data_IF_800495089441
#
_entry.id   IF_800495089441
#
_cell.length_a   1.000
_cell.length_b   1.000
_cell.length_c   1.000
_cell.angle_alpha   90.00
_cell.angle_beta   90.00
_cell.angle_gamma   90.00
#
_symmetry.space_group_name_H-M   'P 1'
#
loop_
_entity.id
_entity.type
_entity.pdbx_description
1 polymer ?
#
# COMPACT_ATOMS: atom_id res chain seq x y z
N UNK A 1 13.13 13.51 -6.61
CA UNK A 1 14.23 14.33 -5.44
C UNK A 1 14.79 13.38 -4.69
N UNK A 2 15.90 13.01 -5.09
CA UNK A 2 16.13 11.82 -4.31
C UNK A 2 16.75 12.49 -2.75
N UNK A 3 15.84 11.84 -1.70
CA UNK A 3 16.13 12.22 -0.16
C UNK A 3 17.74 11.98 -0.32
N UNK A 4 18.36 12.82 -0.33
CA UNK A 4 19.92 13.08 0.26
C UNK A 4 19.55 12.19 1.66
N UNK A 5 20.45 11.13 2.25
CA UNK A 5 20.63 10.61 3.27
C UNK A 5 21.44 11.78 3.74
N UNK A 6 21.21 12.83 4.70
CA UNK A 6 21.84 13.05 5.58
C UNK A 6 23.35 12.11 6.22
N UNK A 7 24.28 12.33 5.35
CA UNK A 7 25.50 11.33 6.13
C UNK A 7 25.59 12.48 7.36
N UNK A 8 25.33 11.58 8.63
CA UNK A 8 25.63 12.20 9.84
C UNK A 8 27.21 12.42 9.54
N UNK A 9 27.65 13.42 10.02
CA UNK A 9 29.25 13.31 10.28
C UNK A 9 29.36 13.13 11.61
N UNK A 10 29.83 11.83 11.43
CA UNK A 10 30.47 11.37 12.81
C UNK A 10 31.60 11.90 13.09
N UNK A 11 31.66 12.47 13.87
CA UNK A 11 33.15 13.11 14.83
C UNK A 11 33.26 12.22 15.41
N UNK A 12 34.91 12.37 16.06
CA UNK A 12 35.58 11.72 16.89
C UNK A 12 35.49 12.22 18.39
N UNK A 13 34.51 11.79 19.60
CA UNK A 13 34.35 12.68 20.68
C UNK A 13 36.29 13.18 20.79
N UNK A 14 36.28 14.17 21.67
CA UNK A 14 37.80 14.67 21.45
C UNK A 14 37.72 13.94 22.95
N UNK A 15 38.52 12.98 23.11
CA UNK A 15 39.15 12.04 23.91
C UNK A 15 40.48 12.78 24.65
N UNK A 16 40.26 12.13 26.33
CA UNK A 16 41.56 12.43 26.97
C UNK A 16 42.18 11.25 27.21
N UNK A 17 43.34 11.29 27.46
CA UNK A 17 44.11 10.08 27.76
C UNK A 17 43.67 8.82 28.47
N UNK A 18 42.64 9.56 29.42
CA UNK A 18 42.05 7.97 30.08
C UNK A 18 41.18 7.54 29.41
N UNK A 19 40.33 7.86 28.66
CA UNK A 19 39.24 7.72 27.65
C UNK A 19 39.84 6.94 26.46
N UNK A 20 40.99 7.47 26.23
CA UNK A 20 41.54 6.76 25.16
C UNK A 20 42.73 5.08 25.34
N UNK A 21 42.96 5.17 26.72
CA UNK A 21 43.13 3.50 27.43
C UNK A 21 42.06 2.93 27.63
N UNK A 22 41.28 3.76 27.59
CA UNK A 22 39.89 2.67 28.33
C UNK A 22 39.13 2.36 26.64
N UNK A 23 39.04 3.06 25.78
CA UNK A 23 38.55 2.18 24.41
C UNK A 23 39.75 1.10 24.23
N UNK A 24 41.14 1.20 23.94
CA UNK A 24 41.81 0.64 23.42
C UNK A 24 41.81 -0.66 24.38
N UNK A 25 41.32 -0.51 25.64
CA UNK A 25 41.08 -2.16 27.06
C UNK A 25 39.63 -2.19 26.48
N UNK A 26 38.73 -2.04 25.52
CA UNK A 26 37.43 -2.10 25.14
C UNK A 26 37.42 -3.15 24.11
N UNK A 27 38.47 -2.86 23.21
CA UNK A 27 38.44 -3.61 21.84
C UNK A 27 39.84 -4.81 22.38
N UNK A 28 40.61 -5.00 23.06
CA UNK A 28 41.44 -5.78 23.49
C UNK A 28 40.41 -6.78 24.16
N UNK A 29 39.55 -6.81 25.25
CA UNK A 29 38.75 -7.24 25.53
C UNK A 29 37.82 -8.10 24.86
N UNK A 30 37.49 -7.15 23.67
CA UNK A 30 36.74 -7.16 22.55
C UNK A 30 36.91 -9.17 21.78
N UNK A 31 38.27 -8.59 21.32
CA UNK A 31 39.18 -9.55 20.86
C UNK A 31 39.96 -10.72 21.49
N UNK A 32 39.44 -10.96 22.74
CA UNK A 32 39.83 -11.41 23.90
C UNK A 32 38.09 -12.83 23.99
N UNK A 33 37.56 -11.83 23.88
CA UNK A 33 35.69 -12.44 24.05
C UNK A 33 35.92 -12.77 22.96
N UNK A 34 35.91 -12.70 21.62
CA UNK A 34 35.65 -13.26 20.71
C UNK A 34 36.56 -14.39 20.43
N UNK A 35 38.19 -14.70 20.61
CA UNK A 35 38.50 -16.00 21.15
C UNK A 35 37.93 -17.44 21.78
N UNK A 36 37.59 -16.26 23.38
CA UNK A 36 37.12 -17.01 23.95
C UNK A 36 35.70 -17.96 23.80
N UNK A 37 34.77 -17.42 22.99
CA UNK A 37 33.26 -17.80 22.24
C UNK A 37 33.61 -18.21 20.86
N UNK A 38 34.53 -18.04 20.44
CA UNK A 38 34.90 -18.97 18.87
C UNK A 38 33.98 -17.80 18.22
N UNK A 39 34.20 -16.68 18.01
CA UNK A 39 33.27 -15.77 17.03
C UNK A 39 34.67 -14.95 16.18
N UNK A 40 33.97 -14.59 15.14
CA UNK A 40 35.23 -14.24 14.41
C UNK A 40 35.14 -12.91 14.70
N UNK A 41 36.31 -12.03 14.77
CA UNK A 41 36.61 -10.61 15.19
C UNK A 41 35.69 -9.87 13.75
N UNK A 42 35.32 -9.15 14.36
CA UNK A 42 34.72 -7.98 13.11
C UNK A 42 35.79 -6.83 12.80
N UNK A 43 36.41 -6.42 12.13
CA UNK A 43 37.13 -5.21 11.94
C UNK A 43 36.26 -4.45 12.72
N UNK A 44 35.18 -3.80 12.11
CA UNK A 44 34.25 -2.91 12.19
C UNK A 44 34.25 -2.48 13.86
N UNK A 45 33.39 -3.42 14.57
CA UNK A 45 33.33 -3.41 15.90
C UNK A 45 35.00 -3.05 17.28
N UNK A 46 36.15 -3.48 16.15
CA UNK A 46 37.26 -3.33 17.00
C UNK A 46 37.73 -2.11 17.08
N UNK A 47 37.12 -0.99 15.56
CA UNK A 47 37.48 -0.19 15.37
C UNK A 47 36.48 1.36 16.12
N UNK A 48 35.34 0.56 16.26
CA UNK A 48 34.57 1.24 16.88
C UNK A 48 34.52 1.40 18.72
N UNK A 49 34.96 0.40 19.06
CA UNK A 49 35.70 0.84 20.54
C UNK A 49 37.01 1.12 20.59
N UNK A 50 37.32 1.04 19.73
CA UNK A 50 39.42 1.81 19.55
C UNK A 50 39.49 3.19 19.71
N UNK A 51 37.94 3.74 18.81
CA UNK A 51 38.48 5.01 18.66
C UNK A 51 37.24 5.74 19.11
N UNK A 52 36.54 5.47 19.94
CA UNK A 52 35.27 6.08 20.56
C UNK A 52 34.50 6.26 19.49
N UNK A 53 33.80 5.89 19.08
CA UNK A 53 32.87 6.08 18.07
C UNK A 53 31.27 5.76 18.72
N UNK A 54 30.40 6.85 18.41
CA UNK A 54 29.22 6.70 18.98
C UNK A 54 28.38 5.56 18.30
N UNK A 55 28.69 5.34 17.51
CA UNK A 55 28.07 4.36 16.42
C UNK A 55 28.98 2.94 16.80
N UNK A 56 27.93 1.53 17.05
CA UNK A 56 29.09 0.43 16.45
C UNK A 56 27.73 -0.39 15.27
N UNK A 57 28.23 -0.64 14.31
CA UNK A 57 27.98 -1.31 13.19
C UNK A 57 29.03 -1.82 12.86
N UNK A 58 28.68 -3.59 13.26
CA UNK A 58 29.07 -4.88 12.44
C UNK A 58 29.07 -4.78 10.73
N UNK A 59 30.38 -4.88 10.39
CA UNK A 59 30.62 -5.25 8.91
C UNK A 59 30.37 -6.82 8.33
N UNK A 60 30.16 -7.52 8.88
CA UNK A 60 30.01 -9.21 8.67
C UNK A 60 29.23 -9.49 8.75
N UNK A 61 28.14 -10.29 8.38
CA UNK A 61 27.08 -11.03 8.75
C UNK A 61 27.32 -12.51 9.88
N UNK A 62 26.75 -11.53 10.83
CA UNK A 62 26.85 -12.39 12.27
C UNK A 62 25.87 -14.11 12.22
N UNK A 63 26.75 -14.44 12.83
CA UNK A 63 26.23 -16.05 13.33
C UNK A 63 25.69 -15.73 14.83
N UNK A 64 25.11 -17.03 15.17
CA UNK A 64 24.32 -17.25 16.35
C UNK A 64 25.52 -16.94 17.72
N UNK A 65 25.09 -16.21 18.24
CA UNK A 65 26.11 -15.96 19.39
C UNK A 65 27.75 -14.84 19.46
N UNK A 66 27.08 -13.70 18.05
CA UNK A 66 27.91 -13.26 17.62
C UNK A 66 28.00 -12.14 18.34
N UNK A 67 26.64 -11.65 19.15
CA UNK A 67 26.86 -10.51 20.21
C UNK A 67 27.10 -11.09 21.86
N UNK A 68 27.72 -11.88 22.07
CA UNK A 68 28.37 -12.52 22.92
C UNK A 68 29.31 -12.06 23.98
N UNK A 69 30.74 -12.04 22.30
CA UNK A 69 31.83 -11.14 23.28
C UNK A 69 31.67 -9.67 23.30
N UNK A 70 30.45 -8.93 22.80
CA UNK A 70 30.22 -7.59 23.74
C UNK A 70 29.15 -7.40 24.90
N UNK A 71 28.82 -8.55 25.98
CA UNK A 71 28.32 -8.73 27.15
C UNK A 71 29.66 -8.53 27.70
N UNK A 72 28.89 -7.54 28.99
CA UNK A 72 30.15 -6.96 30.06
C UNK A 72 31.00 -5.93 29.50
N UNK A 73 31.01 -5.88 27.93
CA UNK A 73 32.33 -4.88 27.33
C UNK A 73 31.12 -3.34 27.19
N UNK A 74 30.14 -3.19 26.48
CA UNK A 74 29.14 -2.33 27.11
C UNK A 74 28.47 -2.05 27.95
N UNK A 75 28.45 -3.06 28.95
CA UNK A 75 28.06 -2.71 30.42
C UNK A 75 29.08 -1.42 30.58
N UNK A 76 30.05 -1.39 30.98
CA UNK A 76 31.22 0.24 31.42
C UNK A 76 31.43 1.10 30.31
N UNK A 77 30.33 0.90 28.57
CA UNK A 77 30.47 1.70 27.37
C UNK A 77 29.86 2.53 28.15
N UNK A 78 30.68 4.13 27.96
CA UNK A 78 30.27 5.46 28.24
C UNK A 78 30.14 6.64 26.69
N UNK A 79 30.35 5.83 25.28
CA UNK A 79 30.70 6.40 24.10
C UNK A 79 30.01 5.71 23.31
N UNK A 80 29.25 4.43 22.92
CA UNK A 80 28.28 3.93 22.14
C UNK A 80 26.98 4.52 22.41
N UNK A 81 26.48 5.51 21.70
CA UNK A 81 25.40 5.70 22.10
C UNK A 81 23.86 5.35 20.97
N UNK A 82 24.55 4.78 20.13
CA UNK A 82 23.64 4.28 18.69
C UNK A 82 24.44 2.52 18.58
N UNK A 83 23.56 1.44 18.32
CA UNK A 83 23.40 0.26 17.89
C UNK A 83 22.83 -0.07 16.44
N UNK A 84 23.51 -0.31 15.38
CA UNK A 84 22.76 -0.40 14.01
C UNK A 84 23.47 -1.68 13.91
N UNK A 85 22.20 -2.69 14.30
CA UNK A 85 22.33 -4.40 13.77
C UNK A 85 21.77 -4.03 12.50
N UNK A 86 21.28 -3.94 11.83
CA UNK A 86 20.53 -3.97 10.37
C UNK A 86 21.14 -4.65 10.03
N UNK A 87 20.20 -5.45 9.08
CA UNK A 87 20.55 -6.93 8.29
C UNK A 87 21.53 -7.74 9.05
N UNK A 88 22.10 -7.69 10.17
CA UNK A 88 22.42 -8.59 11.09
C UNK A 88 21.59 -9.88 11.64
N UNK A 89 21.55 -10.70 10.93
CA UNK A 89 20.30 -11.93 11.76
C UNK A 89 20.81 -12.08 13.06
N UNK A 90 19.51 -12.06 13.28
CA UNK A 90 19.58 -12.68 14.99
C UNK A 90 18.76 -14.08 14.97
N UNK A 91 18.42 -14.24 13.77
CA UNK A 91 18.10 -15.91 13.83
C UNK A 91 19.51 -16.66 13.48
N UNK A 92 19.51 -18.39 13.89
CA UNK A 92 20.05 -19.25 13.17
C UNK A 92 19.46 -20.39 12.20
N UNK A 93 19.95 -20.36 11.01
CA UNK A 93 18.40 -21.10 9.93
C UNK A 93 18.65 -22.69 10.35
N UNK A 94 19.59 -23.07 11.23
CA UNK A 94 19.18 -24.21 11.80
C UNK A 94 18.16 -24.74 12.65
N UNK A 95 17.86 -23.92 13.32
CA UNK A 95 16.90 -24.24 14.75
C UNK A 95 15.98 -23.51 14.67
N UNK A 96 14.38 -23.75 13.61
CA UNK A 96 13.25 -23.39 13.53
C UNK A 96 12.70 -24.14 15.07
N UNK A 97 13.01 -24.76 15.54
CA UNK A 97 12.48 -25.33 16.77
C UNK A 97 12.73 -24.28 18.09
N UNK A 98 11.09 -24.47 18.70
CA UNK A 98 11.04 -23.53 19.43
C UNK A 98 11.51 -22.72 20.75
N UNK A 99 11.57 -22.06 20.20
CA UNK A 99 12.64 -20.49 21.34
C UNK A 99 13.88 -20.41 21.37
N UNK A 100 14.82 -21.16 20.66
CA UNK A 100 16.34 -20.94 21.08
C UNK A 100 16.93 -20.31 19.46
N UNK A 101 15.83 -20.08 18.52
CA UNK A 101 16.24 -19.30 17.10
C UNK A 101 16.90 -18.11 17.38
N UNK A 102 16.85 -17.10 18.19
CA UNK A 102 17.08 -15.66 18.41
C UNK A 102 18.19 -15.62 19.53
N UNK A 103 19.29 -16.21 19.38
CA UNK A 103 20.10 -16.11 20.69
C UNK A 103 20.93 -14.42 20.63
N UNK A 104 21.10 -14.00 19.70
CA UNK A 104 21.51 -12.86 19.59
C UNK A 104 20.67 -11.87 20.33
N UNK A 105 19.12 -11.41 19.93
CA UNK A 105 18.28 -11.13 21.03
C UNK A 105 18.53 -11.15 22.26
N UNK A 106 18.36 -12.08 22.66
CA UNK A 106 18.93 -12.68 24.30
C UNK A 106 20.57 -11.75 24.91
N UNK A 107 21.20 -12.00 24.03
CA UNK A 107 22.61 -11.54 24.25
C UNK A 107 22.67 -9.97 24.36
N UNK A 108 21.94 -9.18 23.55
CA UNK A 108 21.06 -7.94 22.92
C UNK A 108 20.43 -7.44 24.45
N UNK A 109 19.47 -8.47 24.89
CA UNK A 109 18.63 -8.10 25.99
C UNK A 109 19.40 -7.95 27.28
N UNK A 110 20.45 -8.93 27.33
CA UNK A 110 21.76 -8.67 28.56
C UNK A 110 22.28 -7.27 28.72
N UNK A 111 22.57 -7.00 27.63
CA UNK A 111 22.70 -5.55 27.26
C UNK A 111 22.56 -4.69 27.87
N UNK A 112 21.09 -4.12 27.15
CA UNK A 112 19.82 -3.62 27.29
C UNK A 112 19.74 -3.22 28.30
N UNK A 113 19.79 -4.28 29.77
CA UNK A 113 19.34 -4.25 31.15
C UNK A 113 20.24 -3.87 31.26
N UNK A 114 21.53 -3.61 31.40
CA UNK A 114 22.69 -2.80 31.94
C UNK A 114 22.97 -2.00 31.56
N UNK A 115 23.63 -1.46 30.25
CA UNK A 115 23.61 -0.05 29.52
C UNK A 115 22.56 1.05 29.85
N UNK A 116 23.31 2.32 29.58
CA UNK A 116 22.40 3.72 30.24
C UNK A 116 22.89 4.97 29.69
N UNK A 117 23.46 4.35 28.26
CA UNK A 117 23.65 5.56 27.43
C UNK A 117 23.44 5.25 25.92
N UNK A 118 22.64 4.26 25.52
CA UNK A 118 22.33 3.65 24.24
C UNK A 118 20.59 4.52 24.39
N UNK A 119 20.57 5.21 23.39
CA UNK A 119 19.70 5.68 22.87
C UNK A 119 18.76 5.24 21.25
N UNK A 120 19.74 4.87 20.71
CA UNK A 120 19.62 4.83 19.31
C UNK A 120 19.56 2.89 19.04
N UNK A 121 18.58 2.20 18.95
CA UNK A 121 18.69 0.71 18.50
C UNK A 121 17.86 0.37 16.99
N UNK A 122 18.71 0.10 15.91
CA UNK A 122 18.33 -0.66 14.73
C UNK A 122 18.59 -1.99 14.64
N UNK A 123 17.28 -3.05 14.67
CA UNK A 123 17.30 -4.44 14.50
C UNK A 123 16.41 -4.52 12.93
N UNK A 124 16.28 -3.58 12.11
CA UNK A 124 16.02 -3.72 10.88
C UNK A 124 16.15 -4.62 9.93
N UNK A 125 15.37 -6.27 9.54
CA UNK A 125 15.90 -6.50 8.58
C UNK A 125 17.00 -7.80 9.58
N UNK A 126 16.31 -8.11 10.51
CA UNK A 126 17.15 -9.20 11.42
C UNK A 126 16.28 -10.37 11.23
N UNK A 127 15.16 -10.38 11.04
CA UNK A 127 14.54 -12.03 10.80
C UNK A 127 14.06 -12.04 12.44
N UNK A 128 13.86 -10.89 13.42
CA UNK A 128 13.14 -11.22 14.51
C UNK A 128 11.45 -11.94 14.29
N UNK A 129 11.21 -12.99 14.91
CA UNK A 129 10.07 -13.30 14.93
C UNK A 129 9.74 -12.95 16.29
N UNK A 130 8.45 -13.42 16.20
CA UNK A 130 7.55 -13.50 17.76
C UNK A 130 8.22 -13.68 19.28
N UNK A 131 9.14 -14.70 18.92
CA UNK A 131 10.01 -14.95 19.90
C UNK A 131 11.33 -14.13 20.33
N UNK A 132 11.63 -13.70 18.66
CA UNK A 132 13.05 -12.68 19.08
C UNK A 132 12.22 -11.38 20.00
N UNK A 133 11.21 -11.08 19.19
CA UNK A 133 10.55 -9.92 19.52
C UNK A 133 9.97 -9.75 21.08
N UNK A 134 9.59 -10.74 22.06
CA UNK A 134 9.27 -10.80 23.25
C UNK A 134 10.47 -10.69 23.97
N UNK A 135 11.67 -11.31 23.40
CA UNK A 135 12.63 -10.78 24.13
C UNK A 135 13.08 -9.68 24.11
N UNK A 136 13.47 -8.83 22.82
CA UNK A 136 13.81 -7.60 23.14
C UNK A 136 12.62 -6.32 23.91
N UNK A 137 11.37 -6.82 24.08
CA UNK A 137 10.48 -6.38 24.74
C UNK A 137 10.72 -6.64 26.20
N UNK A 138 11.46 -7.56 26.65
CA UNK A 138 11.62 -7.96 28.21
C UNK A 138 12.99 -6.94 28.06
N UNK A 139 13.78 -6.58 27.52
CA UNK A 139 14.79 -5.52 27.53
C UNK A 139 14.57 -4.69 28.05
N UNK A 140 13.40 -3.79 26.63
CA UNK A 140 13.25 -2.61 26.95
C UNK A 140 12.52 -2.14 27.85
N UNK A 141 11.27 -3.03 28.69
CA UNK A 141 10.52 -2.80 29.64
C UNK A 141 11.44 -2.00 30.79
N UNK A 142 12.37 -3.05 31.02
CA UNK A 142 13.63 -2.64 32.17
C UNK A 142 14.51 -1.47 31.64
N UNK A 143 14.94 -1.45 29.84
CA UNK A 143 15.86 0.08 29.50
C UNK A 143 15.12 1.26 29.71
N UNK A 144 15.44 2.82 30.23
CA UNK A 144 14.92 3.93 30.25
C UNK A 144 15.41 5.04 29.98
N UNK A 145 16.69 4.13 28.72
CA UNK A 145 17.42 5.45 27.95
C UNK A 145 17.00 5.21 26.31
N UNK A 146 16.98 4.30 26.03
CA UNK A 146 16.50 4.13 24.30
C UNK A 146 15.59 5.00 23.89
N UNK A 147 15.28 6.07 22.69
CA UNK A 147 14.40 6.79 22.68
C UNK A 147 13.79 6.55 21.01
N UNK A 148 14.50 5.76 20.10
CA UNK A 148 14.90 5.36 18.79
C UNK A 148 14.78 4.26 18.76
N UNK A 149 13.93 3.22 18.43
CA UNK A 149 14.08 1.59 17.98
C UNK A 149 13.64 1.43 16.89
N UNK A 150 14.50 0.81 16.19
CA UNK A 150 13.49 0.10 14.51
C UNK A 150 13.52 -1.10 14.62
N UNK A 151 12.97 -1.87 14.42
CA UNK A 151 12.29 -3.34 13.93
C UNK A 151 11.46 -3.22 12.91
N UNK A 152 11.45 -2.68 12.03
CA UNK A 152 10.99 -2.91 10.45
C UNK A 152 11.58 -4.06 9.79
N UNK A 153 10.81 -4.36 8.92
CA UNK A 153 11.62 -5.89 8.04
C UNK A 153 11.66 -7.07 8.51
N UNK A 154 11.22 -7.54 10.11
CA UNK A 154 11.29 -9.04 10.48
C UNK A 154 10.21 -9.69 10.30
N UNK A 155 9.19 -9.19 9.69
CA UNK A 155 7.53 -10.28 9.58
C UNK A 155 7.36 -11.09 10.68
N UNK A 156 7.47 -10.15 12.62
CA UNK A 156 6.78 -10.95 13.20
C UNK A 156 5.21 -10.52 13.03
N UNK A 157 4.49 -11.63 13.95
CA UNK A 157 3.44 -11.88 13.61
C UNK A 157 2.74 -10.88 14.88
N UNK A 158 1.14 -11.12 14.89
CA UNK A 158 0.42 -10.07 16.13
C UNK A 158 0.83 -10.48 17.47
N UNK A 159 1.46 -12.09 17.76
CA UNK A 159 2.15 -12.66 18.69
C UNK A 159 3.22 -11.13 19.49
N UNK A 160 3.94 -11.15 18.44
CA UNK A 160 5.09 -10.44 18.69
C UNK A 160 4.58 -8.67 18.70
N UNK A 161 3.34 -8.31 17.94
CA UNK A 161 2.84 -6.58 18.16
C UNK A 161 2.53 -6.78 19.75
N UNK A 162 1.83 -7.62 20.42
CA UNK A 162 1.15 -8.00 21.48
C UNK A 162 2.25 -7.56 22.43
N UNK A 163 3.29 -8.56 22.55
CA UNK A 163 4.39 -8.05 23.81
C UNK A 163 4.94 -6.99 23.64
N UNK A 164 5.19 -5.95 21.91
CA UNK A 164 5.25 -4.62 22.24
C UNK A 164 4.48 -3.92 22.23
N UNK A 165 3.13 -3.92 22.35
CA UNK A 165 2.23 -2.82 23.21
C UNK A 165 2.45 -3.38 24.79
N UNK A 166 2.57 -4.30 25.13
CA UNK A 166 2.70 -4.74 26.52
C UNK A 166 4.01 -3.88 27.26
N UNK A 167 4.71 -3.86 26.13
CA UNK A 167 6.57 -2.90 26.46
C UNK A 167 6.40 -1.75 26.78
N UNK A 168 5.67 -0.74 25.63
CA UNK A 168 5.23 0.20 25.19
C UNK A 168 4.07 1.01 26.08
N UNK A 169 3.98 0.45 27.30
CA UNK A 169 2.43 0.73 28.18
C UNK A 169 3.65 0.86 29.26
N UNK A 170 4.73 0.31 29.38
CA UNK A 170 5.31 0.60 30.85
C UNK A 170 6.83 1.48 30.54
N UNK A 171 7.29 1.33 29.52
CA UNK A 171 8.19 1.83 28.99
C UNK A 171 7.77 3.69 28.71
N UNK A 172 9.02 4.83 29.38
CA UNK A 172 8.16 6.11 29.09
C UNK A 172 9.96 6.75 28.34
N UNK A 173 10.49 5.80 27.75
CA UNK A 173 12.11 6.81 27.21
C UNK A 173 11.97 6.68 26.12
N UNK A 174 11.28 5.37 25.28
CA UNK A 174 11.11 5.57 23.72
C UNK A 174 10.21 6.77 23.12
N UNK A 175 10.73 6.78 21.97
CA UNK A 175 10.20 8.34 21.94
C UNK A 175 9.74 7.95 20.32
N UNK A 176 10.28 7.13 18.98
CA UNK A 176 10.00 6.24 18.05
C UNK A 176 10.20 5.06 18.10
N UNK A 177 9.46 4.55 17.19
CA UNK A 177 9.47 2.83 17.32
C UNK A 177 8.85 2.78 15.33
N UNK A 178 9.89 2.07 15.01
CA UNK A 178 9.66 1.71 13.20
C UNK A 178 9.09 -0.01 13.36
N UNK A 179 8.04 0.26 12.94
CA UNK A 179 7.43 -1.66 12.91
C UNK A 179 7.34 -1.55 11.37
N UNK A 180 7.50 -1.03 10.53
CA UNK A 180 7.00 -1.14 8.50
C UNK A 180 7.43 -1.84 8.29
N UNK A 181 6.79 -2.42 7.36
CA UNK A 181 7.11 -4.25 6.50
C UNK A 181 6.91 -5.29 7.71
N UNK A 182 6.15 -5.34 8.61
CA UNK A 182 6.39 -6.55 9.53
C UNK A 182 5.09 -7.38 9.47
N UNK A 183 4.00 -6.90 8.42
CA UNK A 183 2.91 -7.34 7.93
C UNK A 183 1.93 -7.94 9.61
N UNK A 184 1.61 -6.97 10.38
CA UNK A 184 1.17 -6.95 12.00
C UNK A 184 -0.28 -7.14 11.76
N UNK A 185 -0.80 -6.77 10.81
CA UNK A 185 -2.09 -6.37 10.36
C UNK A 185 -2.96 -5.44 11.31
N UNK A 186 -4.64 -5.02 10.90
CA UNK A 186 -5.22 -3.96 11.62
C UNK A 186 -5.48 -3.79 12.96
N UNK A 187 -5.81 -4.46 13.46
CA UNK A 187 -5.40 -5.23 14.87
C UNK A 187 -4.77 -4.33 15.97
N UNK A 188 -3.68 -5.29 15.28
CA UNK A 188 -2.12 -4.88 15.73
C UNK A 188 -1.84 -3.75 16.16
N UNK A 189 -2.12 -3.02 14.41
CA UNK A 189 -1.72 -1.35 14.30
C UNK A 189 -2.71 -0.54 15.37
N UNK A 190 -3.86 -0.89 15.14
CA UNK A 190 -4.88 0.04 15.60
C UNK A 190 -4.43 0.07 17.34
N UNK A 191 -4.03 -1.13 17.91
CA UNK A 191 -3.90 -1.12 19.47
C UNK A 191 -2.27 -0.69 19.79
N UNK A 192 -1.44 -0.72 19.01
CA UNK A 192 0.00 0.40 19.19
C UNK A 192 -0.52 2.00 18.60
N UNK A 193 -0.98 2.55 17.67
CA UNK A 193 -0.89 3.56 17.39
C UNK A 193 -2.27 4.55 18.70
N UNK A 194 -2.94 3.54 19.24
CA UNK A 194 -3.78 3.82 20.83
C UNK A 194 -2.61 4.14 21.64
N UNK A 195 -1.77 4.03 21.65
CA UNK A 195 -0.60 4.29 22.70
C UNK A 195 -0.06 5.70 22.46
N UNK A 196 -0.45 6.48 21.31
CA UNK A 196 0.39 7.61 20.67
C UNK A 196 -0.44 8.41 21.06
N UNK A 197 -0.83 8.54 22.45
CA UNK A 197 -2.61 9.37 22.37
C UNK A 197 -1.44 10.82 23.15
N UNK A 198 -2.23 11.97 22.57
CA UNK A 198 -2.04 13.41 22.39
C UNK A 198 -0.84 14.25 23.47
N UNK A 199 -0.83 13.15 24.91
CA UNK A 199 0.20 13.42 26.00
C UNK A 199 1.32 12.41 25.99
N UNK A 200 1.29 11.51 24.41
CA UNK A 200 2.88 10.52 24.72
C UNK A 200 3.73 11.95 23.64
N UNK A 201 5.35 11.51 23.89
CA UNK A 201 6.12 11.79 23.00
C UNK A 201 6.38 10.40 22.29
N UNK A 202 5.52 9.80 22.06
CA UNK A 202 5.99 8.45 21.11
C UNK A 202 5.41 8.65 19.63
N UNK A 203 5.97 8.20 18.60
CA UNK A 203 5.48 8.29 17.46
C UNK A 203 5.86 6.74 16.77
N UNK A 204 4.98 5.85 16.25
CA UNK A 204 5.07 4.46 15.59
C UNK A 204 4.71 5.02 13.98
N UNK A 205 6.03 4.42 13.27
CA UNK A 205 5.83 4.32 11.85
C UNK A 205 5.24 3.24 11.75
N UNK A 206 4.24 2.92 11.17
CA UNK A 206 3.65 1.36 10.29
C UNK A 206 3.49 0.84 8.88
N UNK A 207 4.26 1.33 8.35
CA UNK A 207 3.60 1.70 6.78
C UNK A 207 4.25 -0.13 6.22
N UNK A 208 3.37 0.09 5.21
CA UNK A 208 3.63 -1.75 4.93
C UNK A 208 2.95 -3.09 5.58
N UNK A 209 2.14 -2.52 6.35
CA UNK A 209 1.81 -3.91 7.31
C UNK A 209 0.24 -4.35 6.84
N UNK A 210 -0.35 -3.81 5.68
CA UNK A 210 -1.85 -4.18 5.58
C UNK A 210 -1.47 -5.09 4.39
N UNK A 211 -0.57 -6.11 3.88
CA UNK A 211 -0.52 -7.32 2.94
C UNK A 211 -1.54 -7.90 2.33
N UNK A 212 -2.33 -8.08 3.36
CA UNK A 212 -3.69 -8.75 3.04
C UNK A 212 -4.38 -8.21 2.45
N UNK A 213 -4.51 -7.09 2.47
CA UNK A 213 -5.37 -5.96 2.61
C UNK A 213 -5.28 -5.60 0.68
N UNK A 214 -3.70 -4.87 0.72
CA UNK A 214 -3.15 -5.10 -0.74
C UNK A 214 -3.25 -5.71 -1.93
N UNK A 215 -2.93 -7.59 -1.21
CA UNK A 215 -3.32 -8.14 -2.07
C UNK A 215 -4.41 -8.43 -2.74
N UNK A 216 -6.05 -8.19 -2.01
CA UNK A 216 -7.23 -8.11 -2.36
C UNK A 216 -8.16 -6.83 -3.35
N UNK A 217 -6.99 -5.68 -2.86
CA UNK A 217 -7.24 -4.50 -3.62
C UNK A 217 -6.46 -4.42 -4.95
N UNK A 218 -5.63 -5.34 -5.23
CA UNK A 218 -4.36 -5.59 -6.58
C UNK A 218 -5.12 -7.16 -7.32
N UNK A 219 -5.76 -7.91 -6.63
CA UNK A 219 -6.65 -9.04 -7.44
C UNK A 219 -7.95 -8.31 -8.04
N UNK A 220 -8.89 -7.46 -7.05
CA UNK A 220 -9.98 -7.34 -7.21
C UNK A 220 -9.84 -6.27 -8.80
N UNK A 221 -8.86 -5.55 -8.71
CA UNK A 221 -8.89 -4.77 -10.19
C UNK A 221 -8.19 -5.66 -10.92
N UNK A 222 -6.85 -5.89 -10.85
CA UNK A 222 -6.50 -7.21 -11.92
C UNK A 222 -7.76 -8.10 -12.62
N UNK A 223 -8.55 -8.67 -12.17
CA UNK A 223 -9.48 -9.11 -12.34
C UNK A 223 -10.44 -8.39 -13.32
N UNK A 224 -11.10 -6.79 -13.21
CA UNK A 224 -11.53 -6.36 -13.83
C UNK A 224 -10.73 -5.92 -14.78
N UNK A 225 -9.29 -5.49 -14.69
CA UNK A 225 -8.21 -5.42 -15.81
C UNK A 225 -8.56 -6.61 -17.14
N UNK A 226 -8.29 -7.86 -16.49
CA UNK A 226 -8.60 -9.11 -17.76
C UNK A 226 -10.19 -8.77 -18.09
N UNK A 227 -11.08 -8.58 -17.26
CA UNK A 227 -12.40 -8.47 -17.83
C UNK A 227 -12.54 -7.20 -19.29
N UNK A 228 -11.79 -5.68 -18.71
CA UNK A 228 -11.35 -4.92 -19.21
C UNK A 228 -11.04 -4.93 -20.60
N UNK A 229 -10.11 -6.13 -20.80
CA UNK A 229 -9.49 -6.08 -22.22
C UNK A 229 -10.51 -7.34 -22.85
N UNK A 230 -11.57 -8.34 -22.80
CA UNK A 230 -11.97 -8.68 -23.21
C UNK A 230 -12.99 -7.60 -23.90
N UNK A 231 -13.81 -7.02 -22.35
CA UNK A 231 -14.79 -6.17 -23.07
C UNK A 231 -14.41 -4.95 -24.18
N UNK A 232 -13.23 -4.26 -24.06
CA UNK A 232 -12.31 -3.52 -25.48
C UNK A 232 -12.84 -4.50 -26.43
N UNK A 233 -11.64 -5.19 -26.45
CA UNK A 233 -12.27 -5.98 -27.79
C UNK A 233 -13.31 -6.83 -28.09
N UNK A 234 -14.46 -7.28 -27.42
CA UNK A 234 -16.03 -7.08 -27.71
C UNK A 234 -16.54 -5.43 -28.12
N UNK A 235 -16.82 -4.56 -27.96
CA UNK A 235 -17.02 -2.97 -27.73
C UNK A 235 -16.30 -2.72 -29.12
N UNK A 236 -14.77 -2.61 -29.38
CA UNK A 236 -14.59 -1.90 -29.95
C UNK A 236 -14.83 -2.62 -31.57
N UNK A 237 -14.72 -3.88 -31.19
CA UNK A 237 -15.09 -4.37 -32.71
C UNK A 237 -16.35 -4.15 -33.54
N UNK A 238 -17.53 -4.81 -32.58
CA UNK A 238 -18.68 -4.06 -32.46
C UNK A 238 -18.85 -3.09 -33.15
N UNK A 239 -18.26 -1.72 -32.74
CA UNK A 239 -18.74 -0.97 -32.90
C UNK A 239 -17.64 0.04 -34.20
N UNK A 240 -16.66 -0.85 -34.58
CA UNK A 240 -16.37 -0.68 -36.26
C UNK A 240 -17.22 -1.23 -37.14
N UNK A 241 -17.55 -2.45 -36.80
CA UNK A 241 -18.54 -2.62 -37.98
C UNK A 241 -20.24 -1.51 -37.87
N UNK A 242 -20.25 -0.95 -37.34
CA UNK A 242 -21.24 0.24 -37.30
C UNK A 242 -21.45 0.66 -38.64
N UNK A 243 -22.30 0.85 -39.51
CA UNK A 243 -22.27 1.59 -40.89
C UNK A 243 -22.05 3.00 -40.72
N UNK A 244 -21.70 3.70 -41.20
CA UNK A 244 -21.56 5.39 -41.48
C UNK A 244 -21.22 6.11 -40.18
N UNK A 245 -20.66 5.96 -39.43
CA UNK A 245 -20.32 6.87 -38.15
C UNK A 245 -19.00 5.62 -37.49
N UNK A 246 -18.03 6.85 -37.74
CA UNK A 246 -16.45 6.56 -37.32
C UNK A 246 -16.54 7.09 -35.74
N UNK A 247 -17.48 7.85 -35.33
CA UNK A 247 -17.61 8.21 -33.60
C UNK A 247 -17.99 6.93 -32.72
N UNK A 248 -18.27 6.26 -33.55
CA UNK A 248 -18.71 4.48 -32.50
C UNK A 248 -17.57 4.09 -31.93
N UNK A 249 -16.67 3.88 -33.17
CA UNK A 249 -15.29 3.31 -33.20
C UNK A 249 -14.50 4.01 -32.01
N UNK A 250 -14.05 5.51 -32.11
CA UNK A 250 -13.15 6.17 -31.60
C UNK A 250 -13.65 6.42 -30.09
N UNK A 251 -14.67 6.48 -30.12
CA UNK A 251 -15.87 6.58 -28.34
C UNK A 251 -15.39 5.52 -27.60
N UNK A 252 -15.37 4.25 -28.05
CA UNK A 252 -15.10 3.12 -27.45
C UNK A 252 -14.09 2.84 -27.39
N UNK A 253 -13.52 3.21 -27.75
CA UNK A 253 -11.56 3.22 -27.70
C UNK A 253 -11.44 3.74 -26.75
N UNK A 254 -11.76 5.16 -26.63
CA UNK A 254 -11.29 5.97 -25.80
C UNK A 254 -11.70 5.64 -24.49
N UNK A 255 -13.01 5.56 -23.89
CA UNK A 255 -13.51 4.81 -23.08
C UNK A 255 -13.12 3.49 -22.88
N UNK A 256 -12.25 2.21 -23.47
CA UNK A 256 -12.22 1.03 -23.05
C UNK A 256 -10.54 1.24 -22.93
N UNK A 257 -9.99 2.38 -23.29
CA UNK A 257 -8.42 2.25 -22.74
C UNK A 257 -8.50 3.56 -21.54
N UNK A 258 -9.59 4.01 -21.53
CA UNK A 258 -9.56 4.97 -19.43
C UNK A 258 -9.94 3.79 -18.75
N UNK A 259 -10.85 3.02 -19.19
CA UNK A 259 -10.98 1.54 -18.18
C UNK A 259 -9.74 0.86 -18.09
N UNK A 260 -9.27 0.26 -18.93
CA UNK A 260 -7.87 -0.31 -18.73
C UNK A 260 -6.90 0.13 -18.50
N UNK A 261 -6.65 1.40 -18.32
CA UNK A 261 -5.49 2.50 -18.04
C UNK A 261 -6.22 2.73 -16.02
N UNK A 262 -7.30 2.62 -15.99
CA UNK A 262 -7.65 2.20 -14.19
C UNK A 262 -7.29 1.92 -13.71
N UNK A 263 -8.11 0.09 -14.18
CA UNK A 263 -7.84 -1.26 -13.23
C UNK A 263 -6.25 -1.56 -13.81
N UNK A 264 -5.58 -1.41 -14.42
CA UNK A 264 -4.15 -1.67 -14.43
C UNK A 264 -3.81 -0.77 -13.48
N UNK A 265 -3.84 0.52 -13.54
CA UNK A 265 -2.60 1.58 -12.83
C UNK A 265 -2.78 1.11 -11.46
N UNK A 266 -4.24 0.98 -10.70
CA UNK A 266 -4.67 0.23 -9.17
C UNK A 266 -3.89 -0.53 -9.37
N UNK A 267 -4.35 -1.78 -10.12
CA UNK A 267 -3.41 -3.35 -9.90
C UNK A 267 -2.38 -3.35 -9.40
N UNK A 268 -1.12 -2.26 -10.44
CA UNK A 268 0.00 -2.38 -10.40
C UNK A 268 0.31 -1.11 -8.82
N UNK A 269 -0.53 -0.41 -8.64
CA UNK A 269 -0.01 0.55 -7.41
C UNK A 269 -0.27 -0.26 -6.31
N UNK A 270 -1.61 -1.35 -5.74
CA UNK A 270 -1.82 -1.86 -5.23
C UNK A 270 -0.30 -3.44 -4.98
N UNK A 271 0.06 -4.00 -6.23
CA UNK A 271 1.06 -5.12 -6.02
C UNK A 271 2.09 -4.22 -5.67
N UNK A 272 2.69 -3.35 -5.97
CA UNK A 272 3.97 -2.83 -5.87
C UNK A 272 4.20 -1.94 -4.35
N UNK A 273 2.97 -2.79 -3.16
CA UNK A 273 2.88 -1.78 -1.57
C UNK A 273 4.25 -1.63 -1.30
N UNK A 274 5.15 -2.51 -1.06
CA UNK A 274 6.76 -2.92 -0.63
C UNK A 274 7.89 -2.18 -0.97
N UNK A 275 7.26 -1.34 -2.53
CA UNK A 275 8.47 -0.78 -2.92
C UNK A 275 7.82 1.00 -2.81
N UNK A 276 8.71 1.71 -2.18
CA UNK A 276 8.56 2.92 -1.82
C UNK A 276 8.43 4.18 -3.33
N UNK A 277 9.64 3.40 -3.98
CA UNK A 277 10.01 4.53 -5.03
C UNK A 277 8.58 4.27 -6.27
N UNK A 278 8.54 2.82 -6.38
CA UNK A 278 7.77 2.88 -7.60
C UNK A 278 6.41 3.08 -7.21
N UNK A 279 5.80 2.49 -6.00
CA UNK A 279 4.85 2.82 -5.30
C UNK A 279 3.79 4.72 -5.78
N UNK A 280 5.38 5.56 -5.68
CA UNK A 280 4.87 7.02 -5.74
C UNK A 280 5.02 7.33 -7.23
N UNK A 281 5.00 6.40 -8.58
CA UNK A 281 4.69 6.67 -9.56
C UNK A 281 3.39 5.91 -9.84
N UNK A 282 3.29 4.86 -9.44
CA UNK A 282 2.03 4.13 -9.50
C UNK A 282 0.88 5.02 -8.81
N UNK A 283 0.80 5.10 -7.76
CA UNK A 283 0.30 6.30 -6.87
C UNK A 283 -0.79 7.43 -7.71
N UNK A 284 0.16 7.93 -8.44
CA UNK A 284 -0.10 8.93 -8.87
C UNK A 284 -0.62 8.82 -10.23
N UNK A 285 -0.76 7.37 -11.15
CA UNK A 285 -1.02 6.95 -12.49
C UNK A 285 -2.30 6.57 -11.70
N UNK A 286 -2.79 5.70 -10.65
CA UNK A 286 -3.77 5.40 -9.97
C UNK A 286 -4.88 6.78 -9.95
N UNK A 287 -4.47 7.17 -9.40
CA UNK A 287 -5.31 8.87 -9.60
C UNK A 287 -5.88 9.24 -10.48
N UNK A 288 -4.93 9.59 -12.02
CA UNK A 288 -4.78 9.89 -13.08
C UNK A 288 -5.97 9.09 -13.75
N UNK A 289 -6.16 7.70 -13.59
CA UNK A 289 -6.89 6.76 -14.10
C UNK A 289 -8.36 7.17 -13.26
N UNK A 290 -8.96 7.57 -12.14
CA UNK A 290 -9.94 8.25 -11.54
C UNK A 290 -10.62 9.31 -12.71
N UNK A 291 -9.75 10.49 -13.30
CA UNK A 291 -10.29 11.20 -13.68
C UNK A 291 -10.55 11.21 -15.28
N UNK A 292 -9.40 9.93 -15.89
CA UNK A 292 -9.89 9.30 -17.01
C UNK A 292 -11.12 8.51 -17.45
N UNK A 293 -11.26 7.50 -15.73
CA UNK A 293 -12.42 6.72 -16.45
C UNK A 293 -13.82 8.07 -15.80
N UNK A 294 -13.82 8.96 -15.59
CA UNK A 294 -14.97 9.49 -15.51
C UNK A 294 -15.17 10.43 -17.21
N UNK A 295 -14.50 10.88 -17.77
CA UNK A 295 -14.54 11.68 -18.58
C UNK A 295 -14.41 10.74 -20.02
N UNK A 296 -13.79 9.40 -20.10
CA UNK A 296 -13.71 8.45 -20.87
C UNK A 296 -14.99 7.52 -20.66
N UNK A 297 -15.79 7.43 -19.68
CA UNK A 297 -16.92 6.83 -19.60
C UNK A 297 -18.16 7.15 -20.12
N UNK A 298 -18.19 9.14 -19.95
CA UNK A 298 -19.45 9.70 -20.53
C UNK A 298 -19.08 9.63 -22.31
N UNK A 299 -17.73 9.39 -22.41
CA UNK A 299 -17.17 10.20 -24.25
C UNK A 299 -18.08 9.36 -25.02
N UNK A 300 -18.89 8.30 -24.99
CA UNK A 300 -19.67 7.25 -25.53
C UNK A 300 -21.52 7.85 -25.78
N UNK A 301 -21.72 8.26 -24.89
CA UNK A 301 -23.03 8.73 -24.55
C UNK A 301 -23.15 10.34 -25.22
N UNK A 302 -21.66 10.98 -25.26
CA UNK A 302 -21.51 12.59 -25.50
C UNK A 302 -21.79 12.77 -27.32
N UNK A 303 -20.78 11.77 -27.36
CA UNK A 303 -20.03 11.66 -29.15
C UNK A 303 -21.25 10.70 -30.08
N UNK A 304 -21.89 9.66 -29.41
CA UNK A 304 -22.57 9.06 -30.34
C UNK A 304 -24.50 9.12 -29.74
N UNK A 305 -24.76 8.84 -28.28
CA UNK A 305 -26.17 9.75 -28.41
C UNK A 305 -26.73 11.08 -28.40
N UNK A 306 -25.93 11.38 -27.79
CA UNK A 306 -26.17 12.88 -27.58
C UNK A 306 -25.36 13.48 -28.58
N UNK A 307 -25.07 13.15 -29.65
CA UNK A 307 -23.88 13.91 -30.51
C UNK A 307 -24.53 15.09 -31.67
N UNK A 308 -25.86 14.99 -31.60
CA UNK A 308 -26.66 15.76 -31.81
C UNK A 308 -26.84 17.03 -31.36
N UNK A 309 -26.59 17.20 -30.06
CA UNK A 309 -27.10 18.42 -28.74
C UNK A 309 -25.46 19.04 -28.52
N UNK A 310 -26.01 20.66 -28.32
CA UNK A 310 -25.18 21.43 -28.45
C UNK A 310 -24.27 21.22 -27.07
N UNK A 311 -25.35 21.07 -26.35
CA UNK A 311 -25.00 21.13 -24.70
C UNK A 311 -23.79 19.58 -24.30
N UNK A 312 -24.42 18.38 -24.97
CA UNK A 312 -22.90 17.06 -25.15
C UNK A 312 -21.67 17.47 -25.26
N UNK A 313 -21.69 18.64 -26.40
CA UNK A 313 -20.83 18.96 -26.92
C UNK A 313 -19.27 20.01 -26.42
N UNK A 314 -20.07 20.48 -25.58
CA UNK A 314 -19.78 21.44 -24.65
C UNK A 314 -19.40 20.77 -23.21
N UNK A 315 -19.87 19.60 -22.73
CA UNK A 315 -19.86 19.11 -21.68
C UNK A 315 -18.55 18.15 -22.35
N UNK A 316 -18.34 17.09 -23.16
CA UNK A 316 -17.28 16.57 -23.37
C UNK A 316 -16.00 17.25 -23.10
N UNK A 317 -15.98 18.54 -23.87
CA UNK A 317 -14.84 19.51 -24.08
C UNK A 317 -14.36 19.70 -22.67
N UNK A 318 -15.57 20.26 -21.50
CA UNK A 318 -15.14 20.35 -20.25
C UNK A 318 -14.81 19.39 -19.33
N UNK A 319 -15.16 18.13 -19.49
CA UNK A 319 -15.02 16.95 -18.74
C UNK A 319 -13.36 16.35 -19.18
N UNK A 320 -12.57 16.88 -20.29
CA UNK A 320 -11.56 16.18 -20.40
C UNK A 320 -10.36 17.39 -20.19
N UNK A 321 -10.94 18.64 -20.57
CA UNK A 321 -10.17 19.54 -20.02
C UNK A 321 -10.16 19.29 -18.04
N UNK A 322 -11.21 19.49 -17.44
CA UNK A 322 -11.31 19.12 -16.10
C UNK A 322 -10.13 17.75 -15.81
N UNK A 323 -10.44 16.36 -16.85
CA UNK A 323 -9.35 15.18 -16.78
C UNK A 323 -8.06 15.76 -16.82
N UNK A 324 -7.79 16.62 -17.35
CA UNK A 324 -6.28 17.29 -18.01
C UNK A 324 -5.53 17.75 -16.40
N UNK A 325 -6.73 18.88 -16.43
CA UNK A 325 -6.08 19.67 -14.98
C UNK A 325 -6.45 19.06 -13.33
N UNK A 326 -6.96 18.10 -13.42
CA UNK A 326 -7.14 16.71 -12.42
C UNK A 326 -5.89 16.47 -12.16
N UNK A 327 -5.32 15.46 -13.83
CA UNK A 327 -4.28 14.77 -13.57
C UNK A 327 -3.20 15.44 -13.57
N UNK A 328 -2.73 16.55 -13.77
CA UNK A 328 -1.68 17.96 -13.72
C UNK A 328 -1.79 18.05 -11.93
N UNK A 329 -2.62 18.18 -11.62
CA UNK A 329 -3.15 18.50 -10.37
C UNK A 329 -2.63 17.45 -9.19
N UNK A 330 -2.60 15.74 -9.71
CA UNK A 330 -2.65 14.46 -9.15
C UNK A 330 -1.03 14.34 -8.95
N UNK A 331 -0.23 15.11 -10.24
CA UNK A 331 0.90 14.82 -10.40
C UNK A 331 2.01 15.94 -10.04
N UNK A 332 1.37 16.64 -9.20
CA UNK A 332 2.28 17.75 -8.45
C UNK A 332 1.69 17.85 -7.32
N UNK A 333 0.76 16.87 -6.28
CA UNK A 333 0.51 17.07 -5.32
C UNK A 333 0.93 16.05 -4.34
N UNK A 334 0.76 16.74 -3.10
CA UNK A 334 1.30 15.17 -2.04
C UNK A 334 0.06 14.05 -1.71
N UNK A 335 -0.13 13.16 -2.35
CA UNK A 335 -1.67 12.90 -2.07
C UNK A 335 -1.75 12.03 -1.32
N UNK A 336 -0.60 11.81 -0.19
CA UNK A 336 -0.92 11.62 1.23
C UNK A 336 -1.48 12.65 2.13
N UNK A 337 -1.40 13.77 1.67
CA UNK A 337 -2.14 14.88 2.07
C UNK A 337 -3.58 14.95 1.96
N UNK A 338 -4.15 14.49 3.35
CA UNK A 338 -5.57 14.51 3.53
C UNK A 338 -6.66 15.64 2.82
N UNK A 339 -5.93 16.85 2.65
CA UNK A 339 -6.29 17.92 2.16
C UNK A 339 -6.72 17.98 0.77
N UNK A 340 -5.26 17.05 0.13
CA UNK A 340 -5.09 17.30 -0.96
C UNK A 340 -6.62 16.18 -1.68
N UNK A 341 -6.16 14.47 -1.07
CA UNK A 341 -7.37 13.65 -1.02
C UNK A 341 -9.08 14.80 -1.44
N UNK A 342 -9.15 15.34 -0.06
CA UNK A 342 -10.72 15.96 -0.33
C UNK A 342 -10.96 16.81 -1.82
N UNK A 343 -9.83 17.72 -1.86
CA UNK A 343 -9.76 18.63 -2.97
C UNK A 343 -10.24 17.53 -4.25
N UNK A 344 -9.39 16.43 -4.52
CA UNK A 344 -9.37 15.18 -5.62
C UNK A 344 -10.69 14.68 -5.99
N UNK A 345 -11.65 14.59 -4.58
CA UNK A 345 -12.66 13.47 -4.52
C UNK A 345 -13.61 14.75 -4.22
N UNK A 346 -13.45 15.63 -5.03
CA UNK A 346 -15.00 16.73 -4.79
C UNK A 346 -14.80 17.59 -5.90
N UNK A 347 -13.47 17.20 -6.86
CA UNK A 347 -13.58 17.26 -8.56
C UNK A 347 -14.07 15.94 -9.00
N UNK A 348 -13.78 14.78 -8.61
CA UNK A 348 -14.32 13.41 -9.07
C UNK A 348 -15.58 13.47 -8.68
N UNK A 349 -16.81 13.97 -8.05
CA UNK A 349 -18.05 14.14 -7.55
C UNK A 349 -18.45 15.03 -8.43
N UNK A 350 -17.41 16.53 -8.62
CA UNK A 350 -18.51 17.61 -9.72
C UNK A 350 -18.16 17.20 -11.25
N UNK A 351 -17.11 15.95 -11.82
CA UNK A 351 -16.92 15.49 -12.98
C UNK A 351 -18.52 14.79 -13.43
N UNK A 352 -18.67 13.48 -12.18
CA UNK A 352 -19.60 12.30 -12.28
C UNK A 352 -20.63 13.35 -12.18
N UNK A 353 -21.38 14.14 -11.40
CA UNK A 353 -22.44 14.56 -11.66
C UNK A 353 -22.55 15.48 -12.97
N UNK A 354 -21.42 15.62 -14.02
CA UNK A 354 -22.08 16.25 -15.40
C UNK A 354 -22.57 15.38 -16.38
N UNK A 355 -23.19 14.25 -15.91
CA UNK A 355 -24.61 13.90 -16.84
C UNK A 355 -25.76 14.30 -16.43
N UNK A 356 -26.10 14.91 -15.14
CA UNK A 356 -27.05 15.72 -14.56
C UNK A 356 -27.36 17.21 -15.18
N UNK A 357 -25.86 17.47 -16.51
CA UNK A 357 -26.28 19.02 -16.77
C UNK A 357 -27.04 18.43 -18.56
N UNK A 358 -27.08 17.10 -18.60
CA UNK A 358 -27.66 17.11 -20.10
C UNK A 358 -28.75 15.62 -20.00
N UNK A 359 -29.40 15.74 -18.40
CA UNK A 359 -30.35 15.13 -18.06
C UNK A 359 -31.27 14.89 -19.06
N UNK A 360 -32.28 15.78 -19.59
CA UNK A 360 -33.28 16.17 -20.12
C UNK A 360 -32.88 15.42 -21.42
N UNK A 361 -31.43 15.24 -21.81
CA UNK A 361 -31.10 14.82 -23.63
C UNK A 361 -31.19 13.39 -23.47
N UNK A 362 -30.20 12.93 -22.30
CA UNK A 362 -30.08 11.76 -22.09
C UNK A 362 -31.80 11.26 -21.95
N UNK A 363 -32.97 11.43 -21.46
CA UNK A 363 -33.94 11.06 -21.29
C UNK A 363 -34.69 11.13 -22.72
N UNK A 364 -34.41 12.27 -22.95
CA UNK A 364 -35.05 11.71 -24.85
C UNK A 364 -34.75 10.80 -25.89
N UNK A 365 -32.92 10.55 -26.04
CA UNK A 365 -32.35 9.78 -26.52
C UNK A 365 -32.41 8.50 -26.30
N UNK A 366 -32.20 8.18 -24.56
CA UNK A 366 -32.29 7.16 -24.28
C UNK A 366 -32.93 6.07 -23.97
N UNK A 367 -33.51 4.76 -23.43
CA UNK A 367 -34.44 3.97 -23.50
C UNK A 367 -34.48 3.54 -22.22
N UNK A 368 -35.56 3.60 -21.38
CA UNK A 368 -35.72 3.35 -20.20
C UNK A 368 -34.78 2.28 -19.24
N UNK A 369 -34.60 0.73 -19.64
CA UNK A 369 -33.30 0.34 -19.75
C UNK A 369 -31.87 0.64 -19.35
N UNK A 370 -31.54 1.61 -20.02
CA UNK A 370 -30.21 2.32 -20.87
C UNK A 370 -30.17 2.87 -19.47
N UNK A 371 -31.22 4.17 -19.02
CA UNK A 371 -31.55 5.04 -18.36
C UNK A 371 -30.86 4.61 -16.62
N UNK A 372 -32.03 2.90 -16.40
CA UNK A 372 -31.34 2.22 -15.38
C UNK A 372 -30.34 2.11 -15.04
N UNK A 373 -29.25 1.04 -16.17
CA UNK A 373 -28.13 0.86 -16.29
C UNK A 373 -27.55 2.16 -15.78
N UNK A 374 -27.68 3.48 -16.67
CA UNK A 374 -26.64 4.37 -16.11
C UNK A 374 -26.83 4.95 -14.49
N UNK A 375 -28.22 5.15 -14.37
CA UNK A 375 -28.50 5.32 -12.83
C UNK A 375 -27.81 4.65 -11.65
N UNK A 376 -28.45 3.04 -11.80
CA UNK A 376 -27.16 2.55 -10.91
C UNK A 376 -26.09 2.46 -10.75
N UNK A 377 -25.26 2.05 -12.26
CA UNK A 377 -23.65 2.49 -12.19
C UNK A 377 -23.10 3.98 -11.39
N UNK A 378 -24.09 5.12 -11.80
CA UNK A 378 -23.53 6.40 -11.34
C UNK A 378 -23.83 6.10 -9.62
N UNK A 379 -25.00 5.35 -8.44
CA UNK A 379 -25.41 5.36 -7.50
C UNK A 379 -24.64 4.04 -6.79
N UNK A 380 -23.44 3.48 -7.79
CA UNK A 380 -22.52 2.48 -7.01
C UNK A 380 -21.57 3.28 -7.11
N UNK A 381 -21.08 4.17 -8.26
CA UNK A 381 -19.95 5.19 -7.54
C UNK A 381 -19.77 6.05 -6.47
N UNK A 382 -21.53 6.64 -6.27
CA UNK A 382 -21.75 7.63 -4.97
C UNK A 382 -21.56 7.00 -3.69
N UNK A 383 -22.49 5.59 -3.76
CA UNK A 383 -22.25 4.66 -2.49
C UNK A 383 -20.81 4.02 -2.38
N UNK A 384 -19.93 4.18 -3.18
CA UNK A 384 -18.59 3.59 -3.49
C UNK A 384 -17.61 4.62 -2.28
N UNK A 385 -17.94 5.49 -2.55
CA UNK A 385 -17.13 6.74 -1.67
C UNK A 385 -17.63 7.08 -0.40
N UNK A 386 -18.44 6.44 0.39
CA UNK A 386 -18.81 6.23 1.64
C UNK A 386 -18.15 5.38 1.96
N UNK A 387 -17.48 3.57 1.90
CA UNK A 387 -16.47 3.14 1.76
C UNK A 387 -14.79 3.07 1.62
N UNK A 388 -14.76 3.98 0.70
CA UNK A 388 -13.34 4.71 0.55
C UNK A 388 -13.22 5.60 1.68
N UNK A 389 -13.61 6.49 1.73
CA UNK A 389 -14.18 7.38 3.15
C UNK A 389 -13.67 6.34 4.77
N UNK A 390 -14.54 5.28 5.01
CA UNK A 390 -14.20 4.14 5.79
C UNK A 390 -12.72 3.56 5.87
N UNK A 391 -12.37 3.61 4.54
CA UNK A 391 -11.07 2.97 4.64
C UNK A 391 -9.95 3.17 4.96
N UNK A 392 -9.94 4.30 5.39
CA UNK A 392 -9.01 5.53 6.18
C UNK A 392 -8.92 4.76 7.39
N UNK A 393 -9.94 4.42 8.08
CA UNK A 393 -10.32 3.97 9.35
C UNK A 393 -9.84 2.46 9.75
N UNK A 394 -10.60 1.68 8.41
CA UNK A 394 -10.49 0.08 8.75
C UNK A 394 -10.42 -0.25 6.89
N UNK A 395 -8.66 -0.14 6.63
CA UNK A 395 -7.90 -1.04 5.31
C UNK A 395 -9.06 -1.83 4.13
N UNK A 396 -10.23 -2.61 4.85
CA UNK A 396 -10.39 -3.92 4.17
C UNK A 396 -11.63 -3.10 3.38
N UNK A 397 -11.84 -1.89 4.34
CA UNK A 397 -13.60 -1.20 3.19
C UNK A 397 -12.69 -0.20 2.02
N UNK A 398 -11.15 -0.26 1.55
CA UNK A 398 -10.67 -0.01 0.23
C UNK A 398 -10.80 -0.73 -0.62
N UNK A 399 -10.99 -2.18 -0.34
CA UNK A 399 -11.31 -3.08 -1.59
C UNK A 399 -12.72 -3.66 -1.30
N UNK A 400 -13.72 -3.03 -0.74
CA UNK A 400 -15.30 -2.79 -0.68
C UNK A 400 -15.69 -1.96 -1.64
N UNK A 401 -14.66 -0.49 -1.78
CA UNK A 401 -14.62 0.68 -2.29
C UNK A 401 -14.20 0.25 -4.29
N UNK A 402 -13.03 -0.84 -4.06
CA UNK A 402 -12.79 -0.94 -5.56
C UNK A 402 -14.05 -1.79 -5.83
N UNK A 403 -14.53 -2.84 -5.29
CA UNK A 403 -15.85 -4.13 -5.61
C UNK A 403 -16.88 -2.70 -6.65
N UNK A 404 -17.02 -1.52 -5.76
CA UNK A 404 -18.40 -0.91 -5.99
C UNK A 404 -17.98 -0.31 -7.55
N UNK A 405 -16.40 0.67 -7.95
CA UNK A 405 -15.99 0.57 -8.71
C UNK A 405 -16.46 0.07 -9.76
N UNK A 406 -15.57 -1.75 -9.93
CA UNK A 406 -16.15 -2.95 -10.77
C UNK A 406 -17.84 -2.69 -11.02
N UNK A 407 -18.28 -2.48 -10.41
CA UNK A 407 -19.58 -2.94 -10.63
C UNK A 407 -20.07 -1.96 -10.97
N UNK A 408 -19.72 -0.72 -11.12
CA UNK A 408 -20.33 0.88 -11.77
C UNK A 408 -19.79 0.55 -12.90
N UNK A 409 -18.55 0.40 -13.64
CA UNK A 409 -17.68 -0.01 -14.61
C UNK A 409 -18.57 -0.73 -15.83
N UNK A 410 -19.07 -1.95 -14.98
CA UNK A 410 -19.75 -2.98 -15.47
C UNK A 410 -21.25 -2.31 -16.35
N UNK A 411 -21.43 -1.66 -15.37
CA UNK A 411 -23.12 -1.06 -15.62
C UNK A 411 -23.02 -0.40 -16.73
N UNK A 412 -22.04 0.48 -16.73
CA UNK A 412 -21.82 1.55 -17.84
C UNK A 412 -21.42 0.90 -19.08
N UNK A 413 -20.61 0.01 -18.99
CA UNK A 413 -19.92 -1.07 -20.20
C UNK A 413 -21.24 -0.99 -20.44
N UNK A 414 -22.05 -2.53 -20.01
CA UNK A 414 -23.25 -3.12 -20.61
C UNK A 414 -24.05 -2.01 -21.18
N UNK A 415 -24.29 -0.36 -20.16
CA UNK A 415 -25.34 0.53 -21.04
C UNK A 415 -24.79 0.83 -22.65
N UNK A 416 -23.46 0.96 -23.04
CA UNK A 416 -23.17 1.87 -23.90
C UNK A 416 -22.94 0.30 -24.81
N UNK A 417 -22.61 -1.20 -24.57
CA UNK A 417 -22.33 -1.86 -25.63
C UNK A 417 -24.42 -2.06 -26.05
N UNK A 418 -25.30 -2.21 -24.89
CA UNK A 418 -26.30 -3.18 -25.13
C UNK A 418 -27.50 -1.61 -26.22
N UNK A 419 -26.89 -0.64 -25.54
CA UNK A 419 -27.93 0.30 -26.16
C UNK A 419 -27.50 1.79 -26.63
N UNK A 420 -25.98 1.95 -26.66
CA UNK A 420 -25.29 2.69 -27.96
C UNK A 420 -24.83 2.22 -29.35
N UNK A 421 -24.06 0.61 -29.15
CA UNK A 421 -23.37 0.05 -29.86
C UNK A 421 -24.22 -1.16 -30.92
N UNK A 422 -25.30 -1.72 -29.78
CA UNK A 422 -25.48 -2.83 -30.60
C UNK A 422 -26.76 -2.55 -31.02
N UNK A 423 -27.86 -1.29 -30.91
CA UNK A 423 -29.00 -0.71 -31.26
C UNK A 423 -29.08 -0.91 -32.93
N UNK A 424 -27.91 0.60 -33.26
CA UNK A 424 -27.03 0.92 -34.34
C UNK A 424 -26.82 -0.19 -35.25
N UNK A 425 -26.12 -1.19 -34.95
CA UNK A 425 -25.79 -2.50 -35.31
C UNK A 425 -26.81 -3.36 -35.91
N UNK A 426 -27.72 -3.13 -35.31
CA UNK A 426 -29.07 -4.30 -35.88
C UNK A 426 -29.38 -3.66 -36.75
N UNK A 427 -29.36 -2.31 -36.52
CA UNK A 427 -30.07 -0.93 -37.68
C UNK A 427 -29.42 -1.21 -39.10
N UNK A 428 -28.10 -1.27 -39.24
CA UNK A 428 -27.22 -1.24 -39.92
C UNK A 428 -27.15 -3.19 -41.03
N UNK A 429 -27.49 -4.19 -39.92
CA UNK A 429 -27.49 -5.47 -40.30
C UNK A 429 -28.75 -6.03 -40.74
N UNK A 430 -29.91 -5.07 -40.68
CA UNK A 430 -31.34 -5.71 -40.99
C UNK A 430 -31.87 -6.71 -39.75
N UNK A 431 -31.20 -6.38 -38.37
CA UNK A 431 -31.71 -7.07 -37.21
C UNK A 431 -31.66 -8.97 -36.98
N UNK A 432 -30.83 -9.49 -37.99
CA UNK A 432 -30.67 -11.06 -37.98
C UNK A 432 -29.53 -11.16 -37.12
N UNK A 433 -28.39 -10.64 -37.03
CA UNK A 433 -27.22 -11.44 -36.05
C UNK A 433 -26.88 -10.83 -34.87
N UNK A 434 -27.54 -9.80 -34.59
CA UNK A 434 -27.70 -9.47 -33.00
C UNK A 434 -28.32 -9.82 -32.45
N UNK A 435 -29.69 -10.64 -32.63
CA UNK A 435 -30.75 -10.95 -31.70
C UNK A 435 -30.35 -12.32 -31.38
N UNK A 436 -29.72 -12.81 -31.74
CA UNK A 436 -28.92 -14.13 -31.63
C UNK A 436 -27.90 -14.05 -30.65
N UNK A 437 -26.69 -13.29 -30.52
CA UNK A 437 -26.34 -12.73 -29.50
C UNK A 437 -26.44 -12.05 -28.83
N UNK A 438 -27.46 -11.43 -28.38
CA UNK A 438 -27.57 -10.27 -27.18
C UNK A 438 -29.04 -11.85 -26.48
N UNK A 439 -29.52 -12.52 -27.20
CA UNK A 439 -30.45 -13.66 -26.28
C UNK A 439 -28.97 -14.62 -25.66
N UNK A 440 -28.46 -15.35 -26.62
CA UNK A 440 -27.19 -16.29 -26.01
C UNK A 440 -26.40 -15.68 -24.86
N UNK A 441 -26.42 -13.71 -24.40
CA UNK A 441 -25.75 -13.51 -23.53
C UNK A 441 -26.66 -13.17 -22.07
N UNK A 442 -27.23 -12.26 -22.44
CA UNK A 442 -28.74 -12.84 -21.26
C UNK A 442 -28.97 -13.73 -20.93
N UNK A 443 -29.27 -14.95 -21.64
CA UNK A 443 -29.04 -16.70 -20.69
C UNK A 443 -28.00 -16.61 -20.38
N UNK A 444 -26.38 -16.63 -21.03
CA UNK A 444 -25.21 -17.36 -20.11
C UNK A 444 -25.14 -16.10 -19.04
N UNK A 445 -26.23 -14.81 -19.16
CA UNK A 445 -26.03 -13.86 -17.22
C UNK A 445 -26.88 -14.28 -16.58
N UNK A 446 -28.39 -15.08 -16.61
CA UNK A 446 -28.93 -15.33 -16.21
C UNK A 446 -28.26 -16.97 -15.62
N UNK A 447 -27.78 -17.86 -16.51
CA UNK A 447 -27.42 -19.22 -16.03
C UNK A 447 -26.29 -18.73 -15.20
N UNK A 448 -24.95 -17.50 -15.39
CA UNK A 448 -24.13 -17.64 -14.56
C UNK A 448 -24.77 -16.46 -12.94
N UNK A 449 -26.01 -15.95 -13.21
CA UNK A 449 -26.08 -15.16 -11.36
C UNK A 449 -27.22 -16.54 -10.74
N UNK A 450 -27.53 -17.48 -12.11
CA UNK A 450 -28.17 -18.54 -10.91
C UNK A 450 -27.59 -19.77 -10.44
N UNK A 451 -26.47 -19.99 -11.45
CA UNK A 451 -25.13 -20.70 -10.30
C UNK A 451 -24.34 -20.40 -9.32
N UNK A 452 -24.55 -18.68 -9.24
CA UNK A 452 -23.53 -17.91 -8.31
C UNK A 452 -24.81 -18.32 -7.01
N UNK A 453 -25.96 -17.69 -7.06
CA UNK A 453 -27.30 -17.93 -6.01
C UNK A 453 -26.93 -19.40 -5.67
N UNK A 454 -26.79 -20.67 -6.53
CA UNK A 454 -26.91 -21.91 -6.19
C UNK A 454 -25.60 -22.00 -4.84
N UNK A 455 -24.65 -21.34 -5.74
CA UNK A 455 -23.30 -21.75 -5.21
C UNK A 455 -23.45 -21.06 -3.41
N UNK A 456 -23.99 -19.72 -3.42
CA UNK A 456 -24.06 -18.89 -1.79
C UNK A 456 -25.17 -19.79 -0.96
N UNK A 457 -26.32 -20.83 -1.93
CA UNK A 457 -26.96 -21.26 -1.10
C UNK A 457 -26.69 -22.82 -0.61
N UNK A 458 -25.28 -23.20 -1.22
CA UNK A 458 -24.82 -24.68 -1.07
C UNK A 458 -23.48 -24.34 0.25
N UNK A 459 -23.20 -23.04 -0.12
CA UNK A 459 -22.10 -22.69 1.50
C UNK A 459 -22.80 -22.45 2.67
N UNK A 460 -24.24 -22.45 2.42
CA UNK A 460 -25.48 -21.98 3.95
C UNK A 460 -25.52 -23.10 4.51
N UNK A 461 -25.49 -24.25 3.77
CA UNK A 461 -25.51 -25.61 4.40
C UNK A 461 -24.45 -26.45 4.39
#
# INVERSE_FOLDING_TARGET
MSRKEKVVENEPVKADAKALEQYAREAENYISNCKKFEVDIDPSVVIALSTGWNVLKPSKSTREGSLLPLIGILEDNTHITKINLADVTMQDGRYRSVGNGNSNARALVSILHKTNVITELNLSNTGLDDDGIKEICDGIKKNNTIKLLNLSHNHFGVAGASYLEEALKVNQSIQSVDLSNNALGFGSIHSLLCLCGPNKSLSILTSGNYVFEEILNSVSHGLAFLGAVVGANILISDAADVQGSSYHFWACVIYSFALMFLFLSSCLFHSFFMSPTTMRVLQVLDHVGIYLVIAGSMTPFMLVALHHHTAARVLICGEWIAAFLGSVFAACSDLNNPRHTMVELTIFVLMGAGFLLVWEQLLQELSAPAMTLLILGNACYVVGIAFFILGEYKPIYHCVWHLFVVVAAALHWFCVYFFIVSVDLTLSDGGAFTKARVVDLVDTMQAAASATANMMHNYKH
#
